data_IF_348989726987
#
_entry.id   IF_348989726987
#
_cell.length_a   1.000
_cell.length_b   1.000
_cell.length_c   1.000
_cell.angle_alpha   90.00
_cell.angle_beta   90.00
_cell.angle_gamma   90.00
#
_symmetry.space_group_name_H-M   'P 1'
#
loop_
_entity.id
_entity.type
_entity.pdbx_description
1 polymer ?
#
# COMPACT_ATOMS: atom_id res chain seq x y z
N UNK A 1 -30.82 31.75 13.46
CA UNK A 1 -29.85 31.05 14.15
C UNK A 1 -30.21 29.67 14.07
N UNK A 2 -31.41 29.48 14.11
CA UNK A 2 -32.17 27.84 13.55
C UNK A 2 -31.33 27.23 12.34
N UNK A 3 -31.72 27.79 11.45
CA UNK A 3 -30.69 27.83 10.17
C UNK A 3 -29.62 27.36 9.94
N UNK A 4 -28.57 27.78 10.81
CA UNK A 4 -27.09 27.84 11.04
C UNK A 4 -26.72 27.03 11.77
N UNK A 5 -27.33 26.23 12.29
CA UNK A 5 -27.81 25.28 13.60
C UNK A 5 -27.42 24.39 12.74
N UNK A 6 -28.30 23.76 11.76
CA UNK A 6 -28.89 22.77 10.96
C UNK A 6 -28.08 22.58 9.90
N UNK A 7 -27.42 23.35 9.26
CA UNK A 7 -26.24 23.52 8.64
C UNK A 7 -25.37 22.70 8.79
N UNK A 8 -24.81 23.87 10.31
CA UNK A 8 -23.44 22.81 10.67
C UNK A 8 -23.90 21.55 11.22
N UNK A 9 -24.89 20.83 11.69
CA UNK A 9 -25.54 19.27 12.18
C UNK A 9 -25.30 18.84 10.76
N UNK A 10 -25.30 19.14 9.32
CA UNK A 10 -25.70 18.61 8.14
C UNK A 10 -24.08 18.44 7.49
N UNK A 11 -23.46 19.40 7.91
CA UNK A 11 -21.71 19.36 7.61
C UNK A 11 -21.11 17.99 8.72
N UNK A 12 -21.62 18.40 9.71
CA UNK A 12 -20.64 17.49 10.81
C UNK A 12 -21.14 15.47 10.20
N UNK A 13 -22.39 15.69 10.07
CA UNK A 13 -23.02 14.40 9.63
C UNK A 13 -22.64 13.89 8.42
N UNK A 14 -22.28 14.45 7.34
CA UNK A 14 -22.04 14.12 5.84
C UNK A 14 -20.54 13.06 5.85
N UNK A 15 -19.39 13.39 6.74
CA UNK A 15 -18.60 12.53 6.55
C UNK A 15 -19.24 10.92 6.65
N UNK A 16 -20.31 11.13 8.16
CA UNK A 16 -21.02 9.84 8.45
C UNK A 16 -21.48 9.14 7.82
N UNK A 17 -22.52 9.79 7.10
CA UNK A 17 -23.68 9.61 5.73
C UNK A 17 -22.74 8.57 5.05
N UNK A 18 -21.61 9.45 4.37
CA UNK A 18 -20.83 9.14 3.13
C UNK A 18 -20.03 7.34 3.47
N UNK A 19 -19.51 7.48 4.68
CA UNK A 19 -18.82 6.28 5.29
C UNK A 19 -19.71 5.50 5.22
N UNK A 20 -20.92 5.34 6.22
CA UNK A 20 -21.87 4.13 5.52
C UNK A 20 -22.52 4.01 4.63
N UNK A 21 -22.85 5.09 3.39
CA UNK A 21 -22.72 4.74 2.29
C UNK A 21 -21.79 3.96 1.38
N UNK A 22 -20.61 3.49 1.77
CA UNK A 22 -18.81 2.75 1.87
C UNK A 22 -19.90 1.40 1.36
N UNK A 23 -19.02 1.22 -0.31
CA UNK A 23 -19.73 -0.04 -0.82
C UNK A 23 -18.80 -0.94 -0.39
N UNK A 24 -19.12 -2.44 0.73
CA UNK A 24 -18.25 -3.12 0.62
C UNK A 24 -16.61 -3.77 -0.17
N UNK A 25 -15.93 -3.71 -0.20
CA UNK A 25 -15.09 -4.41 -1.24
C UNK A 25 -15.17 -5.92 -1.35
N UNK A 26 -16.32 -6.35 -1.89
CA UNK A 26 -16.63 -7.69 -2.07
C UNK A 26 -16.20 -8.26 -3.57
N UNK A 27 -16.26 -9.05 -4.07
CA UNK A 27 -15.89 -10.01 -5.31
C UNK A 27 -16.80 -8.94 -6.38
N UNK A 28 -17.51 -8.45 -6.78
CA UNK A 28 -17.91 -7.38 -7.69
C UNK A 28 -17.44 -6.47 -7.74
N UNK A 29 -16.92 -5.84 -6.42
CA UNK A 29 -16.07 -4.47 -6.68
C UNK A 29 -14.53 -4.59 -6.84
N UNK A 30 -14.28 -6.19 -7.20
CA UNK A 30 -12.67 -6.61 -7.27
C UNK A 30 -12.82 -7.71 -8.38
N UNK A 31 -13.77 -7.10 -9.21
CA UNK A 31 -14.30 -8.17 -10.39
C UNK A 31 -13.10 -7.84 -12.11
N UNK A 32 -12.61 -6.27 -11.80
CA UNK A 32 -11.88 -5.34 -12.73
C UNK A 32 -10.57 -5.08 -11.82
N UNK A 33 -10.41 -5.77 -11.08
CA UNK A 33 -8.74 -4.87 -10.53
C UNK A 33 -7.83 -5.72 -11.00
N UNK A 34 -6.74 -5.18 -11.43
CA UNK A 34 -5.59 -5.66 -12.03
C UNK A 34 -4.93 -6.52 -10.78
N UNK A 35 -3.86 -7.76 -11.41
CA UNK A 35 -2.81 -8.24 -10.35
C UNK A 35 -3.84 -9.39 -9.65
N UNK A 36 -3.94 -9.65 -8.34
CA UNK A 36 -4.22 -11.10 -7.75
C UNK A 36 -4.27 -10.61 -6.33
N UNK A 37 -4.61 -11.02 -5.92
CA UNK A 37 -5.12 -11.21 -4.13
C UNK A 37 -4.88 -12.47 -3.40
N UNK A 38 -3.67 -11.99 -2.31
CA UNK A 38 -3.13 -12.67 -1.49
C UNK A 38 -4.12 -13.02 0.13
N UNK A 39 -4.67 -14.13 0.45
CA UNK A 39 -5.36 -14.18 1.57
C UNK A 39 -4.26 -14.30 3.19
N UNK A 40 -4.18 -13.09 3.80
CA UNK A 40 -3.86 -12.82 4.62
C UNK A 40 -4.23 -13.40 6.00
N UNK A 41 -3.39 -13.59 6.74
CA UNK A 41 -4.59 -13.15 8.30
C UNK A 41 -5.61 -12.03 8.43
N UNK A 42 -5.69 -11.14 8.23
CA UNK A 42 -6.64 -10.21 8.11
C UNK A 42 -7.15 -9.91 6.95
N UNK A 43 -7.51 -10.39 6.44
CA UNK A 43 -8.32 -10.43 5.05
C UNK A 43 -7.42 -10.32 3.48
N UNK A 44 -8.23 -10.56 2.35
CA UNK A 44 -7.42 -10.44 1.45
C UNK A 44 -7.12 -9.14 0.99
N UNK A 45 -5.49 -9.52 0.64
CA UNK A 45 -4.95 -8.38 -0.42
C UNK A 45 -4.08 -7.81 -1.94
N UNK A 46 -4.87 -7.08 -2.10
CA UNK A 46 -4.61 -6.69 -3.58
C UNK A 46 -3.33 -6.52 -3.99
N UNK A 47 -2.34 -7.09 -4.42
CA UNK A 47 -0.96 -7.32 -5.13
C UNK A 47 -1.08 -7.24 -7.00
N UNK A 48 -0.15 -6.74 -7.31
CA UNK A 48 0.82 -6.84 -8.63
C UNK A 48 2.41 -7.25 -8.77
N UNK A 49 2.72 -8.74 -9.44
CA UNK A 49 4.10 -8.99 -9.33
C UNK A 49 4.61 -8.92 -10.54
N UNK A 50 5.12 -7.92 -10.82
CA UNK A 50 5.72 -7.36 -12.60
C UNK A 50 6.55 -7.36 -12.82
N UNK A 51 7.17 -7.26 -13.92
CA UNK A 51 8.52 -7.36 -14.44
C UNK A 51 9.27 -8.99 -14.68
N UNK A 52 10.06 -9.15 -14.77
CA UNK A 52 11.14 -10.57 -15.42
C UNK A 52 11.14 -11.31 -13.94
N UNK A 53 10.85 -12.82 -13.64
CA UNK A 53 10.76 -13.46 -12.80
C UNK A 53 12.40 -13.54 -11.77
N UNK A 54 12.91 -13.10 -12.74
CA UNK A 54 14.45 -13.51 -12.63
C UNK A 54 15.34 -11.59 -11.81
N UNK A 55 14.64 -11.08 -12.16
CA UNK A 55 14.99 -9.65 -11.82
C UNK A 55 15.26 -9.32 -10.05
N UNK A 56 16.24 -8.40 -10.06
CA UNK A 56 16.26 -7.59 -8.98
C UNK A 56 14.68 -7.06 -8.38
N UNK A 57 14.63 -7.33 -7.13
CA UNK A 57 13.06 -7.51 -6.67
C UNK A 57 13.24 -5.83 -5.86
N UNK A 58 12.47 -5.14 -6.36
CA UNK A 58 11.76 -3.71 -5.71
C UNK A 58 10.39 -3.70 -5.64
N UNK A 59 9.88 -3.25 -4.18
CA UNK A 59 8.76 -3.50 -3.61
C UNK A 59 8.30 -1.65 -3.19
N UNK A 60 7.29 -1.27 -3.88
CA UNK A 60 6.42 -0.02 -3.69
C UNK A 60 5.68 -0.08 -2.62
N UNK A 61 5.86 0.76 -1.71
CA UNK A 61 5.16 1.75 -0.68
C UNK A 61 4.18 2.62 -0.45
N UNK A 62 2.84 2.40 -0.70
CA UNK A 62 2.11 3.96 -0.99
C UNK A 62 1.87 4.27 0.50
N UNK A 63 1.74 5.71 0.44
CA UNK A 63 1.30 6.50 1.29
C UNK A 63 -0.51 5.96 1.77
N UNK A 64 -1.13 7.09 2.53
CA UNK A 64 -1.82 7.10 3.19
C UNK A 64 -3.60 7.09 2.38
N UNK A 65 -3.40 7.99 1.41
CA UNK A 65 -4.84 8.44 0.77
C UNK A 65 -4.72 7.88 -0.82
N UNK A 66 -3.67 7.11 -1.02
CA UNK A 66 -3.11 7.40 -2.27
C UNK A 66 -3.14 5.40 -2.76
N UNK A 67 -3.68 4.88 -3.58
CA UNK A 67 -3.36 3.14 -3.49
C UNK A 67 -2.19 3.22 -4.21
N UNK A 68 -2.14 2.07 -4.53
CA UNK A 68 -0.56 1.43 -5.17
C UNK A 68 0.15 2.07 -6.56
N UNK A 69 -1.82 2.21 -7.58
CA UNK A 69 -1.31 2.75 -8.97
C UNK A 69 -0.60 4.26 -8.55
N UNK A 70 -0.35 4.37 -7.85
CA UNK A 70 0.74 6.24 -7.63
C UNK A 70 2.20 5.43 -8.31
N UNK A 71 2.45 4.22 -7.96
CA UNK A 71 3.87 3.43 -8.43
C UNK A 71 3.72 3.16 -9.65
N UNK A 72 3.14 3.19 -10.57
CA UNK A 72 2.55 2.64 -12.18
C UNK A 72 3.58 3.05 -13.17
N UNK A 73 4.05 4.66 -12.73
CA UNK A 73 5.34 5.10 -13.71
C UNK A 73 6.62 4.92 -13.02
N UNK A 74 6.47 4.73 -12.02
CA UNK A 74 7.64 4.01 -11.06
C UNK A 74 8.38 2.55 -11.75
N UNK A 75 7.02 1.72 -11.40
CA UNK A 75 7.22 0.53 -11.80
C UNK A 75 7.40 0.36 -13.47
N UNK A 76 6.84 1.02 -14.20
CA UNK A 76 7.57 0.80 -15.72
C UNK A 76 8.49 1.01 -16.21
N UNK A 77 9.13 2.22 -14.90
CA UNK A 77 10.67 2.65 -15.23
C UNK A 77 11.70 1.31 -14.76
N UNK A 78 11.22 0.82 -13.80
CA UNK A 78 12.28 -0.04 -13.01
C UNK A 78 12.20 -1.31 -13.91
N UNK A 79 10.66 -1.68 -14.00
CA UNK A 79 10.71 -2.75 -14.88
C UNK A 79 11.46 -2.55 -16.61
N UNK A 80 11.53 -1.35 -16.78
CA UNK A 80 12.44 -1.31 -18.32
C UNK A 80 13.91 -1.66 -18.08
N UNK A 81 14.32 -1.65 -16.30
CA UNK A 81 15.52 -1.95 -16.15
C UNK A 81 16.02 -3.02 -15.47
N UNK A 82 15.07 -4.15 -15.78
CA UNK A 82 14.97 -5.23 -15.41
C UNK A 82 14.81 -5.68 -14.12
N UNK A 83 13.94 -4.47 -13.39
CA UNK A 83 13.62 -5.18 -12.10
C UNK A 83 11.91 -5.98 -11.81
N UNK A 84 12.13 -7.29 -11.01
CA UNK A 84 10.73 -6.91 -10.89
C UNK A 84 10.21 -6.59 -9.29
N UNK A 85 9.15 -6.16 -9.70
CA UNK A 85 8.34 -4.71 -8.80
C UNK A 85 6.83 -5.33 -7.96
N UNK A 86 6.97 -4.97 -7.05
CA UNK A 86 5.86 -5.35 -6.24
C UNK A 86 4.93 -4.41 -5.80
N UNK A 87 3.97 -4.21 -6.18
CA UNK A 87 2.75 -3.29 -5.77
C UNK A 87 2.17 -3.87 -4.94
N UNK A 88 1.10 -3.07 -3.96
CA UNK A 88 0.14 -3.58 -3.39
C UNK A 88 -0.39 -2.85 -2.80
N UNK A 89 -1.90 -3.22 -2.52
CA UNK A 89 -2.49 -1.94 -1.64
C UNK A 89 -2.35 -2.34 -0.10
N UNK A 90 -2.49 -1.69 0.69
CA UNK A 90 -2.48 -1.68 2.26
C UNK A 90 -3.91 -1.67 2.98
N UNK A 91 -3.99 -2.61 3.56
CA UNK A 91 -5.22 -3.16 4.61
C UNK A 91 -6.17 -0.99 4.35
N UNK A 92 -7.33 -1.77 3.91
CA UNK A 92 -8.02 -0.08 4.09
C UNK A 92 -8.29 0.77 2.60
N UNK A 93 -7.23 -0.13 2.10
CA UNK A 93 -6.85 1.29 0.78
C UNK A 93 -7.02 -0.05 -0.51
N UNK A 94 -7.46 0.44 -1.97
CA UNK A 94 -7.17 0.12 -3.16
C UNK A 94 -8.16 -0.90 -2.88
N UNK A 95 -7.86 -2.34 -3.66
CA UNK A 95 -8.71 -3.21 -3.84
C UNK A 95 -8.62 -4.64 -2.65
N UNK A 96 -7.89 -3.66 -1.49
CA UNK A 96 -7.71 -4.35 -0.41
C UNK A 96 -8.41 -4.74 0.74
N UNK A 97 -8.94 -5.59 1.89
CA UNK A 97 -9.93 -5.50 2.80
C UNK A 97 -9.53 -4.66 3.82
N UNK A 98 -10.26 -4.40 4.36
CA UNK A 98 -10.21 -3.52 5.49
C UNK A 98 -10.98 -3.67 7.08
N UNK A 99 -9.77 -4.14 7.57
CA UNK A 99 -9.90 -5.47 8.99
C UNK A 99 -10.02 -3.98 9.46
N UNK A 100 -10.84 -4.38 11.22
CA UNK A 100 -10.93 -3.79 11.92
C UNK A 100 -9.85 -3.63 13.00
N UNK A 101 -9.63 -2.25 13.83
CA UNK A 101 -8.62 -2.23 14.57
C UNK A 101 -7.77 -1.28 14.25
N UNK A 102 -7.05 -1.16 15.07
CA UNK A 102 -5.74 0.23 15.40
C UNK A 102 -4.69 -0.13 14.21
N UNK A 103 -4.48 0.92 13.37
CA UNK A 103 -3.78 0.90 11.67
C UNK A 103 -2.16 1.86 12.44
N UNK A 104 -1.77 1.58 12.85
CA UNK A 104 -0.29 1.93 13.00
C UNK A 104 0.88 1.49 12.78
N UNK A 105 2.11 1.89 12.65
CA UNK A 105 2.97 1.25 11.86
C UNK A 105 3.72 0.12 11.81
N UNK A 106 3.18 -0.80 13.37
CA UNK A 106 3.37 -2.15 13.56
C UNK A 106 2.39 -2.76 12.32
N UNK A 107 0.93 -2.36 12.30
CA UNK A 107 -0.03 -3.11 11.82
C UNK A 107 0.44 -3.02 10.19
N UNK A 108 1.17 -2.27 9.53
CA UNK A 108 1.27 -2.00 7.86
C UNK A 108 2.17 -3.31 7.33
N UNK A 109 3.36 -2.70 8.64
CA UNK A 109 5.07 -3.48 8.78
C UNK A 109 4.61 -4.75 8.98
N UNK A 110 3.87 -5.64 9.58
CA UNK A 110 3.37 -6.36 9.92
C UNK A 110 2.97 -7.45 8.43
N UNK A 111 1.73 -6.48 7.74
CA UNK A 111 1.01 -6.42 6.51
C UNK A 111 2.13 -6.84 5.24
N UNK A 112 3.07 -6.17 5.38
CA UNK A 112 4.12 -6.28 3.89
C UNK A 112 4.74 -7.26 4.63
N UNK A 113 5.12 -7.47 5.82
CA UNK A 113 6.02 -9.30 6.27
C UNK A 113 5.18 -10.19 5.65
N UNK A 114 3.85 -10.27 6.33
CA UNK A 114 3.16 -11.61 6.20
C UNK A 114 2.69 -11.59 4.31
N UNK A 115 2.83 -10.67 3.16
CA UNK A 115 2.70 -10.23 2.20
C UNK A 115 3.63 -11.23 1.54
N UNK A 116 5.20 -10.60 1.95
CA UNK A 116 6.29 -11.20 1.49
C UNK A 116 6.56 -12.75 1.63
N UNK A 117 6.25 -13.35 3.17
CA UNK A 117 6.10 -14.84 3.27
C UNK A 117 4.98 -15.27 2.84
N UNK A 118 4.10 -14.24 2.56
CA UNK A 118 2.47 -15.50 1.70
C UNK A 118 3.67 -15.91 -0.30
N UNK A 119 4.35 -14.39 -0.87
CA UNK A 119 4.94 -14.56 -1.59
C UNK A 119 6.13 -15.84 -2.21
N UNK A 120 6.49 -16.13 -1.23
CA UNK A 120 7.65 -16.44 -0.27
C UNK A 120 9.32 -15.68 -1.07
N UNK A 121 8.79 -14.12 -1.33
CA UNK A 121 9.79 -13.04 -1.39
C UNK A 121 11.00 -13.08 -0.28
N UNK A 122 11.51 -13.93 -0.58
CA UNK A 122 13.10 -13.84 0.91
C UNK A 122 14.36 -13.17 0.14
N UNK A 123 14.13 -12.91 -0.80
CA UNK A 123 15.82 -12.43 -1.65
C UNK A 123 15.50 -10.85 -1.06
N UNK A 124 16.94 -10.52 -1.24
CA UNK A 124 17.24 -9.29 -0.92
C UNK A 124 16.60 -8.28 -1.90
N UNK A 125 15.61 -6.62 -1.72
CA UNK A 125 14.56 -6.35 -2.10
C UNK A 125 15.63 -4.70 -2.05
N UNK A 126 15.17 -4.12 -3.03
CA UNK A 126 14.38 -1.92 -2.66
C UNK A 126 13.22 -1.96 -2.24
N UNK A 127 13.12 -0.89 -1.13
CA UNK A 127 12.20 -0.66 -0.99
C UNK A 127 11.92 0.85 -1.08
N UNK A 128 11.04 1.49 -1.68
CA UNK A 128 10.36 2.75 -2.42
C UNK A 128 9.45 2.95 -1.55
N UNK A 129 9.39 3.77 -0.85
CA UNK A 129 8.25 4.45 -0.18
C UNK A 129 7.84 6.10 -0.32
N UNK A 130 6.67 6.30 -0.42
CA UNK A 130 5.95 7.44 -0.36
C UNK A 130 5.20 7.92 0.54
N UNK A 131 5.11 9.01 1.61
CA UNK A 131 4.46 9.34 2.22
C UNK A 131 4.85 8.73 3.64
N UNK A 132 3.96 8.14 3.81
CA UNK A 132 3.75 7.16 5.55
C UNK A 132 4.55 5.75 5.22
N UNK A 133 4.41 5.06 3.57
CA UNK A 133 5.27 4.43 2.83
C UNK A 133 6.01 3.96 3.55
N UNK A 134 6.94 5.55 3.53
CA UNK A 134 8.41 5.78 3.71
C UNK A 134 8.75 5.66 5.07
N UNK A 135 7.97 5.78 5.99
CA UNK A 135 8.00 6.09 7.11
C UNK A 135 7.41 4.40 8.13
N UNK A 136 6.95 3.59 7.13
CA UNK A 136 7.13 2.15 7.32
C UNK A 136 8.20 1.18 7.08
N UNK A 137 9.61 1.94 6.27
CA UNK A 137 10.25 1.39 6.36
C UNK A 137 11.01 1.08 7.26
N UNK A 138 11.12 1.80 8.45
CA UNK A 138 12.09 1.29 10.04
C UNK A 138 11.86 0.09 10.32
N UNK A 139 10.02 -0.17 10.42
CA UNK A 139 9.27 -1.63 10.80
C UNK A 139 9.18 -2.40 9.46
N UNK A 140 9.40 -2.53 8.46
CA UNK A 140 9.69 -3.74 7.63
C UNK A 140 10.89 -3.95 7.11
N UNK A 141 12.14 -2.79 7.24
CA UNK A 141 13.48 -3.36 7.33
C UNK A 141 13.88 -3.42 8.82
N UNK A 142 13.07 -3.10 10.10
CA UNK A 142 13.59 -3.82 11.06
C UNK A 142 13.24 -5.39 11.40
N UNK A 143 11.53 -5.64 11.14
CA UNK A 143 11.43 -7.19 10.77
C UNK A 143 12.37 -7.95 10.06
N UNK A 144 12.81 -7.45 8.58
CA UNK A 144 13.83 -8.36 7.45
C UNK A 144 14.92 -7.78 7.00
N UNK A 145 15.75 -7.15 8.29
CA UNK A 145 17.21 -6.26 8.20
C UNK A 145 17.86 -6.83 7.27
N UNK A 146 17.90 -8.33 6.93
CA UNK A 146 19.08 -9.17 6.27
C UNK A 146 19.13 -8.80 4.77
N UNK A 147 17.89 -8.06 4.20
CA UNK A 147 16.95 -8.45 2.92
C UNK A 147 16.59 -6.93 2.53
N UNK A 148 16.13 -5.99 3.08
CA UNK A 148 15.81 -4.84 3.37
C UNK A 148 16.95 -3.87 3.00
N UNK A 149 17.16 -3.68 1.38
CA UNK A 149 17.60 -2.28 0.92
C UNK A 149 16.81 -0.94 1.43
N UNK A 150 17.65 -0.28 1.44
CA UNK A 150 16.58 0.99 2.00
C UNK A 150 17.05 1.94 0.55
N UNK A 151 16.15 2.36 -0.57
CA UNK A 151 16.04 3.14 -1.87
C UNK A 151 15.09 4.31 -1.33
N UNK A 152 15.47 5.08 -2.36
CA UNK A 152 15.45 6.36 -1.08
C UNK A 152 13.98 6.77 -1.23
N UNK A 153 13.16 8.05 -0.66
CA UNK A 153 12.04 8.13 -0.48
C UNK A 153 11.57 9.01 -1.91
N UNK A 154 11.14 8.75 -2.51
CA UNK A 154 10.30 9.15 -3.59
C UNK A 154 9.82 10.72 -2.88
N UNK A 155 10.60 11.74 -3.39
CA UNK A 155 10.42 13.05 -3.07
C UNK A 155 11.63 13.78 -1.72
N UNK A 156 12.40 13.13 -1.63
CA UNK A 156 13.98 14.14 -1.09
C UNK A 156 14.81 14.71 -1.97
N UNK A 157 14.52 15.46 -2.99
CA UNK A 157 15.46 16.03 -3.42
C UNK A 157 16.56 16.26 -2.90
N UNK A 158 17.26 15.49 -2.68
CA UNK A 158 18.92 15.37 -2.65
C UNK A 158 19.81 15.34 -3.90
N UNK A 159 19.83 16.92 -4.21
CA UNK A 159 21.30 16.90 -5.53
C UNK A 159 22.42 17.04 -4.39
N UNK A 160 22.71 15.53 -4.25
CA UNK A 160 24.69 15.86 -3.70
C UNK A 160 24.88 15.18 -5.06
N UNK A 161 26.36 15.78 -5.15
CA UNK A 161 26.79 15.95 -6.09
C UNK A 161 28.02 14.81 -6.20
#
# INVERSE_FOLDING_TARGET
MICGIFLLALLLLAPFLKEWRRLPMDARARADAPGRFASLSRGATHYQLLGPPGGPLAICVHGLSTPSFVFEALAAFLIGRGYRVLLYDHYGRGYSDRPKGRQDARFFASHLTELLDHLDLNERFDLYGYSMGGLNRSGVCGAKPLICQAAYPAGSGGYGA
#
